data_IF_026432902466
#
_entry.id   IF_026432902466
#
_cell.length_a   1.000
_cell.length_b   1.000
_cell.length_c   1.000
_cell.angle_alpha   90.00
_cell.angle_beta   90.00
_cell.angle_gamma   90.00
#
_symmetry.space_group_name_H-M   'P 1'
#
loop_
_entity.id
_entity.type
_entity.pdbx_description
1 polymer ?
#
# COMPACT_ATOMS: atom_id res chain seq x y z
N UNK A 1 0.31 31.79 -10.66
CA UNK A 1 -0.46 31.13 -10.87
C UNK A 1 -1.31 29.75 -10.28
N UNK A 2 -2.10 29.28 -10.72
CA UNK A 2 -2.40 27.85 -9.52
C UNK A 2 -1.68 26.90 -9.60
N UNK A 3 -0.91 26.76 -10.84
CA UNK A 3 -0.12 25.72 -10.87
C UNK A 3 1.45 26.01 -9.93
N UNK A 4 1.95 26.70 -9.86
CA UNK A 4 2.47 27.18 -8.91
C UNK A 4 2.20 27.06 -7.67
N UNK A 5 0.88 27.43 -7.01
CA UNK A 5 0.30 27.29 -5.75
C UNK A 5 0.39 25.61 -5.42
N UNK A 6 0.04 24.98 -6.44
CA UNK A 6 0.05 23.42 -6.93
C UNK A 6 1.46 22.78 -6.39
N UNK A 7 2.42 23.44 -7.35
CA UNK A 7 3.62 22.62 -6.58
C UNK A 7 4.51 23.32 -5.19
N UNK A 8 4.30 24.39 -4.75
CA UNK A 8 4.59 24.47 -3.37
C UNK A 8 3.76 23.98 -2.50
N UNK A 9 2.53 23.46 -2.44
CA UNK A 9 1.78 22.35 -1.47
C UNK A 9 2.26 21.33 -1.82
N UNK A 10 2.48 20.78 -2.84
CA UNK A 10 3.27 19.51 -2.86
C UNK A 10 4.59 19.58 -2.36
N UNK A 11 5.64 20.49 -2.36
CA UNK A 11 7.02 20.69 -2.31
C UNK A 11 6.91 20.57 -0.31
N UNK A 12 5.92 21.08 0.51
CA UNK A 12 5.66 21.18 1.45
C UNK A 12 4.82 19.90 1.89
N UNK A 13 5.09 19.03 1.28
CA UNK A 13 4.56 17.58 1.31
C UNK A 13 2.37 17.53 1.97
N UNK A 14 1.54 18.29 1.34
CA UNK A 14 0.50 18.42 1.77
C UNK A 14 0.17 17.21 0.73
N UNK A 15 -0.40 16.30 1.78
CA UNK A 15 -1.34 15.53 0.97
C UNK A 15 -2.90 15.07 0.57
N UNK A 16 -3.18 16.28 0.90
CA UNK A 16 -4.86 16.41 0.51
C UNK A 16 -5.17 16.63 -0.90
N UNK A 17 -6.50 16.02 -1.31
CA UNK A 17 -6.59 16.52 -2.92
C UNK A 17 -6.68 17.73 -3.21
N UNK A 18 -6.30 17.96 -4.02
CA UNK A 18 -6.38 19.75 -4.92
C UNK A 18 -6.78 19.48 -6.19
N UNK A 19 -8.39 20.02 -5.87
CA UNK A 19 -9.02 19.83 -7.40
C UNK A 19 -8.50 21.90 -8.25
N UNK A 20 -8.10 21.54 -9.07
CA UNK A 20 -8.04 22.43 -9.76
C UNK A 20 -8.99 23.59 -10.30
N UNK A 21 -9.47 24.58 -10.40
CA UNK A 21 -10.23 25.46 -11.57
C UNK A 21 -9.73 26.49 -12.10
N UNK A 22 -10.11 26.56 -13.61
CA UNK A 22 -9.43 27.41 -13.85
C UNK A 22 -10.73 27.64 -15.20
N UNK A 23 -10.36 29.66 -15.76
CA UNK A 23 -11.16 29.93 -16.76
C UNK A 23 -10.86 30.19 -18.26
N UNK A 24 -9.67 29.49 -17.94
CA UNK A 24 -8.99 29.22 -19.41
C UNK A 24 -8.30 27.88 -19.21
N UNK A 25 -9.49 26.73 -19.60
CA UNK A 25 -8.24 25.21 -19.79
C UNK A 25 -7.69 25.24 -21.21
N UNK A 26 -5.97 24.83 -21.34
CA UNK A 26 -5.67 24.18 -21.87
C UNK A 26 -5.49 23.03 -21.99
N UNK A 27 -5.24 21.59 -22.91
CA UNK A 27 -4.92 20.82 -22.61
C UNK A 27 -3.21 20.60 -21.72
N UNK A 28 -2.30 21.42 -22.47
CA UNK A 28 -1.13 21.47 -21.80
C UNK A 28 -1.15 21.56 -20.13
N UNK A 29 -2.38 22.75 -19.73
CA UNK A 29 -2.31 22.76 -18.12
C UNK A 29 -2.95 22.20 -18.18
N UNK A 30 -4.08 21.18 -18.38
CA UNK A 30 -4.57 20.13 -17.70
C UNK A 30 -3.89 19.00 -17.20
N UNK A 31 -2.68 19.06 -18.66
CA UNK A 31 -1.55 18.09 -18.30
C UNK A 31 -0.95 18.39 -17.08
N UNK A 32 -0.24 19.17 -16.95
CA UNK A 32 0.77 19.93 -16.01
C UNK A 32 0.10 19.60 -14.71
N UNK A 33 -0.77 20.07 -14.11
CA UNK A 33 -1.88 19.80 -13.37
C UNK A 33 -1.84 18.34 -12.67
N UNK A 34 -2.12 17.59 -13.80
CA UNK A 34 -2.26 16.04 -13.00
C UNK A 34 -0.76 15.51 -12.86
N UNK A 35 0.30 15.98 -13.90
CA UNK A 35 1.87 15.57 -13.87
C UNK A 35 2.04 16.04 -12.46
N UNK A 36 1.87 17.64 -11.78
CA UNK A 36 2.44 18.17 -10.23
C UNK A 36 1.24 17.36 -9.15
N UNK A 37 0.25 16.59 -9.53
CA UNK A 37 -0.73 16.00 -8.77
C UNK A 37 -1.67 16.94 -8.41
N UNK A 38 -2.62 16.98 -9.85
CA UNK A 38 -3.67 17.56 -8.97
C UNK A 38 -4.51 16.36 -8.78
N UNK A 39 -6.07 16.37 -8.14
CA UNK A 39 -6.57 15.35 -8.40
C UNK A 39 -7.65 15.16 -9.28
N UNK A 40 -7.99 16.64 -9.35
CA UNK A 40 -8.94 17.15 -10.79
C UNK A 40 -8.74 18.06 -11.18
N UNK A 41 -9.26 18.61 -12.15
CA UNK A 41 -8.79 19.71 -12.88
C UNK A 41 -10.73 20.34 -14.24
N UNK A 42 -10.82 21.18 -13.79
CA UNK A 42 -12.12 21.64 -14.00
C UNK A 42 -12.12 22.85 -14.85
N UNK A 43 -12.77 23.28 -15.96
CA UNK A 43 -13.04 24.80 -16.06
C UNK A 43 -14.14 25.26 -15.74
N UNK A 44 -14.43 26.78 -15.65
CA UNK A 44 -15.19 27.80 -15.87
C UNK A 44 -15.99 27.75 -16.47
N UNK A 45 -17.04 27.92 -16.61
CA UNK A 45 -18.01 27.75 -15.40
C UNK A 45 -18.19 26.55 -15.26
N UNK A 46 -18.33 26.05 -14.04
CA UNK A 46 -18.86 24.58 -13.27
C UNK A 46 -19.74 24.89 -12.58
N UNK A 47 -20.98 23.68 -12.57
CA UNK A 47 -21.86 23.51 -11.59
C UNK A 47 -21.82 23.01 -10.68
N UNK A 48 -22.64 23.52 -9.51
CA UNK A 48 -22.69 23.20 -8.34
C UNK A 48 -22.66 21.50 -8.13
N UNK A 49 -23.30 20.68 -8.85
CA UNK A 49 -23.39 19.34 -8.91
C UNK A 49 -22.08 18.84 -9.73
N UNK A 50 -21.86 19.47 -10.04
CA UNK A 50 -20.27 18.73 -10.52
C UNK A 50 -19.15 19.05 -9.86
N UNK A 51 -19.08 20.32 -9.60
CA UNK A 51 -18.01 20.68 -8.30
C UNK A 51 -18.18 19.68 -7.11
N UNK A 52 -19.54 19.52 -6.43
CA UNK A 52 -18.93 18.27 -5.59
C UNK A 52 -19.29 17.36 -5.47
N UNK A 53 -19.69 17.04 -6.68
CA UNK A 53 -19.60 15.23 -6.45
C UNK A 53 -18.15 15.27 -7.18
N UNK A 54 -17.16 16.35 -7.65
CA UNK A 54 -15.35 16.17 -8.00
C UNK A 54 -14.98 15.96 -6.90
N UNK A 55 -15.38 16.77 -5.85
CA UNK A 55 -14.45 17.30 -3.91
C UNK A 55 -15.04 15.66 -3.45
N UNK A 56 -16.24 15.38 -3.74
CA UNK A 56 -16.37 13.87 -2.75
C UNK A 56 -15.58 12.75 -3.51
N UNK A 57 -15.77 12.86 -4.53
CA UNK A 57 -14.96 11.37 -5.03
C UNK A 57 -13.38 11.48 -5.05
N UNK A 58 -12.91 13.08 -4.97
CA UNK A 58 -11.83 13.30 -4.44
C UNK A 58 -11.15 12.84 -3.24
N UNK A 59 -12.31 13.05 -2.29
CA UNK A 59 -11.86 12.92 -0.94
C UNK A 59 -12.39 11.52 -0.45
N UNK A 60 -12.95 10.88 -1.33
CA UNK A 60 -13.07 8.75 -0.92
C UNK A 60 -11.62 8.09 -1.57
N UNK A 61 -11.73 8.78 -2.72
CA UNK A 61 -9.93 8.72 -3.10
C UNK A 61 -9.04 8.55 -2.58
N UNK A 62 -8.55 9.83 -1.78
CA UNK A 62 -7.76 10.03 -0.76
C UNK A 62 -7.74 9.37 0.42
N UNK A 63 -8.86 8.89 0.86
CA UNK A 63 -9.22 8.51 2.54
C UNK A 63 -9.21 6.67 2.31
N UNK A 64 -9.36 6.49 0.54
CA UNK A 64 -8.69 5.18 0.54
C UNK A 64 -7.34 4.80 0.12
N UNK A 65 -6.74 5.43 -0.48
CA UNK A 65 -5.09 5.38 -0.94
C UNK A 65 -4.30 5.78 0.77
N UNK A 66 -4.76 6.32 1.61
CA UNK A 66 -4.11 6.49 3.14
C UNK A 66 -4.83 5.14 3.74
N UNK A 67 -5.91 4.87 4.05
CA UNK A 67 -5.86 3.63 4.78
C UNK A 67 -5.38 2.46 3.97
N UNK A 68 -4.91 2.40 2.54
CA UNK A 68 -4.01 1.29 1.92
C UNK A 68 -2.83 0.92 2.64
N UNK A 69 -2.01 2.58 2.63
CA UNK A 69 -1.08 2.96 2.54
C UNK A 69 -0.65 2.42 4.23
N UNK A 70 -1.61 2.76 5.00
CA UNK A 70 -1.49 2.76 6.56
C UNK A 70 -1.76 0.81 6.66
N UNK A 71 -2.28 0.22 6.22
CA UNK A 71 -2.38 -1.16 5.74
C UNK A 71 -0.96 -1.84 5.11
N UNK A 72 -0.56 -1.32 4.58
CA UNK A 72 0.75 -2.00 4.18
C UNK A 72 1.72 -1.84 5.18
N UNK A 73 1.87 -0.21 5.69
CA UNK A 73 3.06 -0.08 6.65
C UNK A 73 3.00 -1.46 7.38
N UNK A 74 1.26 -1.35 8.33
CA UNK A 74 1.23 -1.98 9.27
C UNK A 74 2.14 -3.91 8.92
N UNK A 75 1.34 -4.09 7.87
CA UNK A 75 2.13 -5.95 7.67
C UNK A 75 3.72 -5.47 7.19
N UNK A 76 4.71 -4.39 6.62
CA UNK A 76 5.87 -4.25 6.69
C UNK A 76 6.34 -4.66 8.16
N UNK A 77 5.98 -3.62 9.08
CA UNK A 77 6.09 -3.50 10.34
C UNK A 77 6.45 -4.92 11.24
N UNK A 78 5.09 -5.64 11.02
CA UNK A 78 4.96 -7.33 11.30
C UNK A 78 5.91 -8.16 10.50
N UNK A 79 6.19 -7.93 9.18
CA UNK A 79 7.30 -8.55 8.74
C UNK A 79 8.46 -8.43 8.77
N UNK A 80 8.80 -7.34 9.71
CA UNK A 80 10.36 -6.85 9.96
C UNK A 80 10.47 -7.28 11.10
N UNK A 81 9.24 -7.49 12.49
CA UNK A 81 9.45 -8.13 13.52
C UNK A 81 9.67 -9.39 13.89
N UNK A 82 9.56 -9.92 12.47
CA UNK A 82 10.31 -11.63 12.40
C UNK A 82 11.71 -11.86 12.46
N UNK A 83 12.53 -13.07 12.92
CA UNK A 83 13.65 -13.65 13.09
C UNK A 83 13.92 -13.79 11.67
N UNK A 84 15.12 -14.16 11.75
CA UNK A 84 15.94 -14.68 10.57
C UNK A 84 14.95 -16.05 10.14
N UNK A 85 15.05 -16.71 10.91
CA UNK A 85 14.43 -18.26 11.30
C UNK A 85 13.08 -18.39 10.13
N UNK A 86 12.24 -17.16 11.10
CA UNK A 86 11.01 -17.29 11.04
C UNK A 86 10.51 -16.72 9.59
N UNK A 87 11.70 -15.91 9.29
CA UNK A 87 11.21 -15.65 7.50
C UNK A 87 12.04 -16.49 7.14
N UNK A 88 12.39 -17.71 6.91
CA UNK A 88 13.26 -18.30 6.45
C UNK A 88 12.07 -19.53 5.98
N UNK A 89 11.32 -20.00 7.31
CA UNK A 89 10.33 -20.76 7.58
C UNK A 89 9.01 -20.46 6.80
N UNK A 90 9.05 -18.49 6.82
CA UNK A 90 7.67 -17.98 5.86
C UNK A 90 8.15 -18.21 4.33
N UNK A 91 9.52 -17.91 3.87
CA UNK A 91 9.57 -18.37 2.49
C UNK A 91 9.23 -19.54 1.87
N UNK A 92 9.47 -20.67 2.79
CA UNK A 92 9.39 -21.96 2.29
C UNK A 92 7.56 -22.38 2.45
N UNK A 93 6.96 -22.02 3.59
CA UNK A 93 5.58 -21.99 3.69
C UNK A 93 4.94 -21.60 2.42
N UNK A 94 5.73 -20.01 1.93
CA UNK A 94 4.79 -19.29 0.64
C UNK A 94 5.07 -20.30 -0.47
N UNK A 95 6.17 -20.83 -0.82
CA UNK A 95 6.51 -22.01 -1.67
C UNK A 95 5.82 -23.46 -1.54
N UNK A 96 5.10 -23.25 -0.86
CA UNK A 96 4.23 -24.46 -0.65
C UNK A 96 4.68 -26.11 -0.26
N UNK A 97 5.92 -26.01 0.49
CA UNK A 97 6.52 -27.03 1.16
C UNK A 97 5.60 -27.43 2.41
N UNK A 98 5.49 -28.60 3.07
CA UNK A 98 4.59 -29.49 4.47
C UNK A 98 5.58 -29.12 5.39
N UNK A 99 5.11 -28.72 7.22
CA UNK A 99 6.52 -28.58 7.78
C UNK A 99 7.42 -29.87 7.95
N UNK A 100 7.81 -30.77 7.89
CA UNK A 100 8.50 -31.89 7.23
C UNK A 100 9.11 -31.89 6.30
N UNK A 101 9.25 -31.05 5.37
CA UNK A 101 9.74 -30.54 3.85
C UNK A 101 10.68 -29.53 4.34
N UNK A 102 9.96 -28.52 5.07
CA UNK A 102 10.71 -27.33 5.55
C UNK A 102 12.02 -27.93 6.60
N UNK A 103 11.62 -28.95 7.57
CA UNK A 103 12.37 -29.51 8.74
C UNK A 103 13.92 -30.29 7.44
N UNK A 104 13.60 -30.49 6.75
CA UNK A 104 14.55 -30.99 6.03
C UNK A 104 15.45 -29.81 5.16
N UNK A 105 14.60 -28.84 4.46
CA UNK A 105 15.40 -28.18 4.16
C UNK A 105 16.59 -27.21 5.10
N UNK A 106 15.79 -27.11 5.72
CA UNK A 106 16.33 -26.48 7.52
C UNK A 106 17.10 -26.78 8.24
N UNK A 107 17.40 -28.43 8.30
CA UNK A 107 17.55 -28.93 9.04
C UNK A 107 17.50 -28.98 10.79
N UNK A 108 15.93 -29.02 10.60
CA UNK A 108 15.27 -28.44 11.61
C UNK A 108 14.18 -29.68 11.94
N UNK A 109 13.59 -30.18 13.37
CA UNK A 109 12.77 -31.18 13.55
C UNK A 109 11.74 -30.80 12.92
N UNK A 110 10.28 -31.30 12.13
CA UNK A 110 9.22 -30.93 12.49
C UNK A 110 8.57 -30.32 13.75
N UNK A 111 8.91 -30.71 15.22
CA UNK A 111 8.34 -30.01 15.87
C UNK A 111 8.24 -28.39 15.95
N UNK A 112 10.42 -28.25 15.57
CA UNK A 112 10.76 -27.03 15.93
C UNK A 112 10.05 -25.96 14.45
N UNK A 113 9.82 -26.85 13.31
CA UNK A 113 9.03 -25.95 12.32
C UNK A 113 7.94 -25.52 13.02
N UNK A 114 7.41 -26.22 13.44
CA UNK A 114 5.73 -26.16 14.07
C UNK A 114 5.71 -24.69 14.89
N UNK A 115 6.90 -25.07 15.54
CA UNK A 115 6.86 -24.03 16.98
C UNK A 115 7.51 -22.56 16.33
N UNK A 116 7.95 -22.68 15.01
CA UNK A 116 8.35 -20.99 14.75
C UNK A 116 7.00 -20.70 13.49
N UNK A 117 6.47 -21.97 12.99
CA UNK A 117 5.61 -21.53 12.82
C UNK A 117 4.38 -20.69 13.02
N UNK A 118 4.02 -21.43 14.38
CA UNK A 118 2.96 -20.64 15.40
C UNK A 118 3.42 -19.32 16.10
N UNK A 119 4.94 -19.07 16.57
CA UNK A 119 5.16 -17.61 16.34
C UNK A 119 5.43 -16.90 14.89
N UNK A 120 5.70 -17.27 14.21
CA UNK A 120 5.54 -16.26 13.02
C UNK A 120 3.80 -15.83 12.55
N UNK A 121 3.33 -17.14 13.13
CA UNK A 121 1.91 -16.57 12.62
C UNK A 121 0.96 -15.79 13.79
N UNK A 122 1.42 -15.84 15.03
CA UNK A 122 1.35 -14.69 16.11
C UNK A 122 2.14 -13.34 16.00
N UNK A 123 3.15 -13.17 15.50
CA UNK A 123 3.68 -11.71 15.01
C UNK A 123 2.84 -11.31 14.20
N UNK A 124 2.91 -11.71 13.05
CA UNK A 124 2.19 -11.77 12.04
C UNK A 124 0.68 -11.24 12.10
N UNK A 125 0.23 -11.87 13.16
CA UNK A 125 -1.37 -11.59 13.17
C UNK A 125 -2.11 -12.11 12.39
N UNK A 126 -1.90 -13.41 11.69
CA UNK A 126 -2.43 -14.32 10.46
C UNK A 126 -3.36 -15.46 11.56
N UNK A 127 -4.65 -15.82 11.05
CA UNK A 127 -5.11 -16.60 12.01
C UNK A 127 -5.37 -18.02 10.81
N UNK A 128 -4.98 -18.00 9.96
CA UNK A 128 -4.93 -19.30 8.96
C UNK A 128 -3.82 -19.42 7.54
N UNK A 129 -3.64 -19.75 6.58
CA UNK A 129 -2.62 -19.94 5.83
C UNK A 129 -3.03 -18.63 4.70
N UNK A 130 -4.32 -19.07 4.50
CA UNK A 130 -4.74 -18.19 3.06
C UNK A 130 -4.75 -16.36 3.21
N UNK A 131 -5.04 -16.25 4.86
CA UNK A 131 -4.75 -14.97 5.22
C UNK A 131 -3.16 -14.38 5.35
N UNK A 132 -2.46 -15.56 5.45
CA UNK A 132 -0.99 -15.01 5.31
C UNK A 132 -0.45 -15.01 4.25
N UNK A 133 -0.62 -15.64 2.93
CA UNK A 133 -0.56 -15.94 1.67
C UNK A 133 -1.04 -14.32 1.30
N UNK A 134 -2.12 -14.26 1.51
CA UNK A 134 -3.36 -12.81 1.33
C UNK A 134 -1.89 -11.63 1.38
N UNK A 135 -1.87 -11.78 2.61
CA UNK A 135 -0.77 -10.15 2.96
C UNK A 135 0.72 -10.18 2.84
N UNK A 136 1.37 -11.36 2.90
CA UNK A 136 2.51 -11.67 3.38
C UNK A 136 3.16 -12.22 2.23
N UNK A 137 2.66 -12.53 0.84
CA UNK A 137 3.56 -13.50 -0.14
C UNK A 137 3.99 -12.44 -0.96
N UNK A 138 3.81 -11.64 -1.30
CA UNK A 138 4.76 -10.12 -1.68
C UNK A 138 5.93 -9.85 -1.61
N UNK A 139 5.77 -9.82 0.02
CA UNK A 139 7.07 -9.36 0.39
C UNK A 139 8.03 -10.37 0.50
N UNK A 140 8.00 -11.54 0.61
CA UNK A 140 8.83 -12.49 0.62
C UNK A 140 9.47 -12.72 -0.79
N UNK A 141 8.39 -12.77 -2.01
CA UNK A 141 9.11 -12.46 -3.78
C UNK A 141 9.82 -11.90 -4.05
N UNK A 142 9.79 -10.91 -3.02
CA UNK A 142 10.72 -9.47 -3.21
C UNK A 142 11.95 -10.02 -3.03
N UNK A 143 12.77 -11.24 -2.21
CA UNK A 143 14.07 -10.86 -1.59
C UNK A 143 14.72 -11.82 -3.03
N UNK A 144 15.77 -11.77 -3.68
CA UNK A 144 16.31 -12.16 -4.19
C UNK A 144 17.13 -13.37 -3.64
#
# INVERSE_FOLDING_TARGET
>A
SGLSVLDTLRAQGVDQPIVMLTGHGTVEMCRRAFKAGAAEFLEKPVSDDVLLDTVQQAVRQHVRRRERLAADQWVRERYTSLSEREREVLALIVEGLTNKEIGRALSLSPRTVETHRANLFAKLQVDNLAHLIRHYASLVSVSP
#
